data_IF_439007682216
#
_entry.id   IF_439007682216
#
_cell.length_a   1.000
_cell.length_b   1.000
_cell.length_c   1.000
_cell.angle_alpha   90.00
_cell.angle_beta   90.00
_cell.angle_gamma   90.00
#
_symmetry.space_group_name_H-M   'P 1'
#
loop_
_entity.id
_entity.type
_entity.pdbx_description
1 polymer ?
#
# COMPACT_ATOMS: atom_id res chain seq x y z
N UNK A 1 -12.34 -6.73 36.49
CA UNK A 1 -11.63 -7.76 35.09
C UNK A 1 -10.29 -7.08 34.91
N UNK A 2 -9.55 -7.50 35.92
CA UNK A 2 -7.75 -7.48 35.35
C UNK A 2 -8.18 -8.85 34.34
N UNK A 3 -7.64 -7.97 33.25
CA UNK A 3 -6.27 -9.33 32.46
C UNK A 3 -5.54 -9.90 33.23
N UNK A 4 -5.29 -10.64 33.17
CA UNK A 4 -3.99 -11.23 33.63
C UNK A 4 -3.14 -12.08 32.99
N UNK A 5 -1.95 -11.89 32.81
CA UNK A 5 -0.69 -11.55 32.12
C UNK A 5 -0.52 -12.88 31.28
N UNK A 6 -1.45 -14.06 31.07
CA UNK A 6 -1.48 -15.52 30.51
C UNK A 6 -2.57 -15.18 29.48
N UNK A 7 -3.62 -14.53 29.61
CA UNK A 7 -4.72 -14.41 28.39
C UNK A 7 -4.08 -14.29 27.06
N UNK A 8 -4.14 -15.38 26.84
CA UNK A 8 -3.54 -14.95 24.97
C UNK A 8 -4.82 -13.96 23.96
N UNK A 9 -4.11 -12.79 24.09
CA UNK A 9 -5.23 -11.92 22.63
C UNK A 9 -5.69 -12.68 21.95
N UNK A 10 -7.35 -12.92 21.51
CA UNK A 10 -7.75 -13.49 20.16
C UNK A 10 -7.38 -12.91 18.70
N UNK A 11 -6.18 -12.26 18.88
CA UNK A 11 -5.62 -11.53 17.81
C UNK A 11 -4.33 -11.42 17.78
N UNK A 12 -3.63 -11.74 16.47
CA UNK A 12 -2.33 -12.25 16.55
C UNK A 12 -1.97 -10.94 15.41
N UNK A 13 -0.72 -10.39 16.26
CA UNK A 13 0.06 -9.58 14.79
C UNK A 13 0.40 -9.98 13.89
N UNK A 14 0.14 -9.64 12.60
CA UNK A 14 0.38 -10.17 11.61
C UNK A 14 1.63 -9.89 10.52
N UNK A 15 1.47 -8.78 10.36
CA UNK A 15 2.50 -7.84 9.38
C UNK A 15 2.78 -6.46 9.48
N UNK A 16 3.42 -5.50 9.67
CA UNK A 16 3.83 -3.94 9.85
C UNK A 16 4.51 -3.66 8.03
N UNK A 17 3.50 -2.91 7.80
CA UNK A 17 3.96 -1.81 6.76
C UNK A 17 4.45 -0.54 7.18
N UNK A 18 5.50 -0.89 7.52
CA UNK A 18 7.10 0.22 7.75
C UNK A 18 6.51 1.82 6.37
N UNK A 19 6.35 3.16 7.31
CA UNK A 19 6.27 4.48 7.11
C UNK A 19 4.87 4.58 6.13
N UNK A 20 4.26 3.90 6.05
CA UNK A 20 2.81 3.16 5.42
C UNK A 20 1.59 4.72 6.09
N UNK A 21 1.83 4.59 7.51
CA UNK A 21 1.15 5.27 8.63
C UNK A 21 1.59 7.03 8.18
N UNK A 22 2.39 7.38 7.78
CA UNK A 22 2.44 8.54 7.22
C UNK A 22 2.28 8.68 5.90
N UNK A 23 2.01 7.66 4.73
CA UNK A 23 1.69 7.89 3.40
C UNK A 23 -0.18 8.02 3.76
N UNK A 24 -0.71 7.62 4.33
CA UNK A 24 -2.22 7.34 4.66
C UNK A 24 -2.61 8.62 5.25
N UNK A 25 -1.83 9.15 6.19
CA UNK A 25 -2.34 10.30 6.78
C UNK A 25 -2.22 11.64 5.91
N UNK A 26 -1.19 11.23 4.72
CA UNK A 26 -1.12 12.32 3.70
C UNK A 26 -2.18 12.09 2.59
N UNK A 27 -3.36 11.44 2.57
CA UNK A 27 -4.28 11.27 2.02
C UNK A 27 -5.49 11.37 2.65
N UNK A 28 -5.96 12.78 2.76
CA UNK A 28 -7.16 13.53 3.55
C UNK A 28 -8.66 12.84 2.74
N UNK A 29 -8.51 12.53 1.30
CA UNK A 29 -10.02 12.62 1.04
C UNK A 29 -9.67 10.34 0.85
N UNK A 30 -9.00 9.99 1.58
CA UNK A 30 -8.96 8.36 1.26
C UNK A 30 -10.76 8.13 1.57
N UNK A 31 -10.97 6.92 0.70
CA UNK A 31 -11.92 6.38 0.92
C UNK A 31 -11.97 4.79 1.34
N UNK A 32 -11.10 4.32 0.57
CA UNK A 32 -10.89 2.93 0.71
C UNK A 32 -9.44 2.45 0.59
N UNK A 33 -9.25 1.43 1.77
CA UNK A 33 -7.66 1.26 2.51
C UNK A 33 -8.00 -0.73 2.41
N UNK A 34 -6.58 -1.27 1.39
CA UNK A 34 -6.55 -2.57 1.28
C UNK A 34 -4.94 -2.98 1.17
N UNK A 35 -4.62 -4.04 1.63
CA UNK A 35 -3.33 -4.42 1.46
C UNK A 35 -3.91 -6.25 1.17
N UNK A 36 -2.66 -7.09 0.11
CA UNK A 36 -2.94 -8.57 -0.08
C UNK A 36 -2.53 -9.68 1.12
N UNK A 37 -2.68 -10.54 0.89
CA UNK A 37 -2.38 -11.55 2.14
C UNK A 37 -1.11 -11.73 2.45
N UNK A 38 -0.11 -11.34 0.95
CA UNK A 38 1.41 -11.54 1.20
C UNK A 38 1.84 -10.27 1.88
N UNK A 39 1.16 -8.95 1.93
CA UNK A 39 1.06 -7.46 2.23
C UNK A 39 2.63 -7.06 1.25
N UNK A 40 2.58 -7.35 0.70
CA UNK A 40 3.74 -6.84 -0.31
C UNK A 40 3.84 -5.03 -0.96
N UNK A 41 2.40 -5.04 -0.73
CA UNK A 41 1.24 -3.30 -0.99
C UNK A 41 1.02 -3.68 0.06
N UNK A 42 0.47 -1.91 -0.10
CA UNK A 42 -0.70 -1.41 0.38
C UNK A 42 -1.06 -0.64 -0.17
N UNK A 43 -2.59 -0.85 -0.73
CA UNK A 43 -3.51 0.39 -1.56
C UNK A 43 -4.49 1.50 -0.86
N UNK A 44 -4.05 2.70 -1.32
CA UNK A 44 -5.53 4.06 -0.58
C UNK A 44 -5.91 4.65 -2.31
N UNK A 45 -7.37 4.64 -1.99
CA UNK A 45 -8.34 5.61 -2.96
C UNK A 45 -8.59 6.41 -2.41
N UNK A 46 -8.25 7.54 -3.31
CA UNK A 46 -9.58 8.31 -2.60
C UNK A 46 -11.13 8.45 -3.18
N UNK A 47 -11.89 8.90 -3.21
CA UNK A 47 -13.15 8.74 -3.35
C UNK A 47 -13.81 8.47 -5.17
N UNK A 48 -13.17 8.45 -5.95
CA UNK A 48 -13.36 8.63 -7.15
C UNK A 48 -11.79 8.08 -7.74
N UNK A 49 -11.01 9.08 -8.45
CA UNK A 49 -9.87 9.12 -8.91
C UNK A 49 -8.65 8.51 -9.15
N UNK A 50 -8.20 8.26 -7.71
CA UNK A 50 -6.96 8.33 -7.33
C UNK A 50 -6.49 6.80 -6.78
N UNK A 51 -5.92 6.28 -6.81
CA UNK A 51 -5.18 5.18 -6.29
C UNK A 51 -3.80 5.28 -6.02
N UNK A 52 -3.18 4.76 -4.89
CA UNK A 52 -1.70 5.03 -4.75
C UNK A 52 -1.44 3.86 -4.16
N UNK A 53 -0.25 3.45 -4.61
CA UNK A 53 -0.08 1.94 -4.07
C UNK A 53 1.48 2.14 -3.54
N UNK A 54 1.65 1.65 -2.31
CA UNK A 54 2.85 1.78 -1.82
C UNK A 54 3.24 0.38 -1.55
N UNK A 55 4.34 0.36 -1.94
CA UNK A 55 5.66 -0.35 -1.94
C UNK A 55 6.95 -0.34 -1.02
N UNK A 56 6.68 -1.24 0.41
CA UNK A 56 7.84 -1.03 1.13
C UNK A 56 9.42 -1.47 0.94
N UNK A 57 9.45 -2.39 -0.22
CA UNK A 57 10.27 -3.62 -1.02
C UNK A 57 10.57 -3.55 -2.12
N UNK A 58 11.10 -1.83 -2.79
CA UNK A 58 11.20 -2.35 -4.32
C UNK A 58 13.00 -2.35 -4.56
N UNK A 59 13.38 -3.50 -5.08
CA UNK A 59 14.41 -3.40 -4.98
C UNK A 59 15.43 -2.83 -6.36
N UNK A 60 16.14 -1.98 -5.53
CA UNK A 60 17.07 -0.83 -6.23
C UNK A 60 17.99 -1.70 -7.71
N UNK A 61 18.39 -2.74 -7.65
CA UNK A 61 18.56 -3.47 -9.12
C UNK A 61 17.34 -3.15 -9.94
N UNK A 62 16.35 -3.03 -9.88
CA UNK A 62 15.38 -2.71 -11.07
C UNK A 62 14.99 -1.19 -11.69
N UNK A 63 16.00 -0.03 -10.70
CA UNK A 63 16.12 1.08 -11.05
C UNK A 63 17.57 1.74 -11.50
N UNK A 64 17.22 1.48 -12.96
CA UNK A 64 18.92 2.32 -13.55
C UNK A 64 19.09 3.42 -12.85
N UNK A 65 20.76 3.25 -12.45
CA UNK A 65 21.21 4.93 -12.48
C UNK A 65 20.99 5.16 -11.06
N UNK A 66 20.21 4.50 -9.88
CA UNK A 66 19.86 4.98 -8.32
C UNK A 66 21.27 4.02 -7.67
N UNK A 67 22.03 4.18 -7.63
CA UNK A 67 22.52 3.38 -6.42
C UNK A 67 22.50 4.89 -4.88
N UNK A 68 21.85 4.28 -4.38
CA UNK A 68 21.27 4.89 -3.08
C UNK A 68 22.53 4.67 -2.14
N UNK A 69 23.15 5.61 -1.37
CA UNK A 69 23.94 5.11 -0.18
C UNK A 69 23.92 5.98 0.96
N UNK A 70 23.97 4.79 1.86
CA UNK A 70 23.64 6.09 3.65
C UNK A 70 24.77 6.91 3.49
N UNK A 71 24.52 8.22 3.86
CA UNK A 71 25.32 8.75 4.42
C UNK A 71 26.11 8.50 5.13
N UNK A 72 25.41 7.94 6.85
CA UNK A 72 26.45 7.57 7.70
C UNK A 72 27.09 6.29 7.56
N UNK A 73 26.69 5.23 7.46
CA UNK A 73 27.23 4.07 7.23
C UNK A 73 27.86 3.27 5.71
N UNK A 74 27.56 4.65 4.98
CA UNK A 74 28.44 4.20 3.84
C UNK A 74 27.78 2.61 2.95
N UNK A 75 26.84 2.03 3.53
CA UNK A 75 26.06 1.31 3.02
C UNK A 75 25.28 1.53 2.15
N UNK A 76 25.37 0.78 0.66
CA UNK A 76 24.28 0.48 -0.45
C UNK A 76 22.88 0.37 0.23
N UNK A 77 22.02 0.78 -0.76
CA UNK A 77 20.81 0.33 0.00
C UNK A 77 20.34 -0.28 -0.96
N UNK A 78 19.65 -1.90 -0.37
CA UNK A 78 19.56 -2.57 -1.64
C UNK A 78 18.09 -2.75 -2.18
N UNK A 79 17.34 -1.86 -1.12
CA UNK A 79 16.11 -1.49 -1.50
C UNK A 79 15.12 -0.36 -1.10
N UNK A 80 14.11 -0.24 -1.73
CA UNK A 80 13.52 1.34 -1.55
C UNK A 80 11.89 1.17 -1.04
N UNK A 81 11.47 2.04 -0.41
CA UNK A 81 9.85 2.55 -0.26
C UNK A 81 9.35 3.34 -2.02
N UNK A 82 8.72 2.74 -2.54
CA UNK A 82 7.82 3.36 -3.32
C UNK A 82 6.87 3.64 -3.30
N UNK A 83 6.36 4.96 -3.71
CA UNK A 83 4.60 5.05 -3.84
C UNK A 83 4.35 5.51 -5.30
N UNK A 84 3.20 4.14 -5.87
CA UNK A 84 2.72 4.46 -7.25
C UNK A 84 1.32 5.38 -7.11
N UNK A 85 0.84 6.63 -8.09
CA UNK A 85 -0.37 6.89 -7.74
C UNK A 85 -0.85 6.88 -9.68
N UNK A 86 -2.32 6.06 -9.64
CA UNK A 86 -2.99 5.79 -10.89
C UNK A 86 -4.06 6.17 -10.77
N UNK A 87 -4.17 7.10 -11.71
CA UNK A 87 -5.72 8.07 -12.30
C UNK A 87 -6.65 7.17 -13.25
N UNK A 88 -7.63 6.98 -12.62
CA UNK A 88 -8.79 6.10 -13.49
C UNK A 88 -9.28 6.92 -14.58
N UNK A 89 -9.55 6.74 -15.80
CA UNK A 89 -10.00 7.19 -16.98
C UNK A 89 -11.32 8.14 -16.22
N UNK A 90 -12.07 7.38 -15.92
CA UNK A 90 -13.54 7.57 -15.41
C UNK A 90 -13.31 8.49 -14.20
N UNK A 91 -13.93 9.65 -14.48
CA UNK A 91 -14.00 10.31 -12.14
C UNK A 91 -15.44 9.55 -11.69
N UNK A 92 -15.65 8.55 -11.87
CA UNK A 92 -16.95 8.42 -11.33
C UNK A 92 -16.54 7.98 -9.57
N UNK A 93 -17.60 7.29 -8.93
CA UNK A 93 -17.18 7.14 -7.56
C UNK A 93 -17.30 5.50 -7.53
N UNK A 94 -15.52 5.65 -6.60
CA UNK A 94 -15.59 4.47 -6.33
C UNK A 94 -16.40 3.81 -5.17
N UNK A 95 -17.09 2.47 -5.30
CA UNK A 95 -17.89 1.75 -4.74
C UNK A 95 -17.43 0.90 -3.97
N UNK A 96 -16.20 0.37 -4.48
CA UNK A 96 -15.58 -0.15 -3.62
C UNK A 96 -14.40 -1.20 -4.24
N UNK A 97 -13.20 -1.78 -3.75
CA UNK A 97 -11.88 -2.21 -4.06
C UNK A 97 -11.60 -3.59 -3.36
N UNK A 98 -11.19 -4.57 -3.93
CA UNK A 98 -10.34 -5.74 -3.43
C UNK A 98 -8.76 -5.87 -4.39
N UNK A 99 -8.36 -5.92 -3.11
CA UNK A 99 -6.61 -6.16 -3.81
C UNK A 99 -6.04 -7.43 -3.60
N UNK A 100 -5.56 -8.32 -4.94
CA UNK A 100 -5.14 -9.68 -4.82
C UNK A 100 -3.30 -9.58 -4.51
N UNK A 101 -2.72 -10.12 -4.38
CA UNK A 101 -0.96 -10.74 -4.71
C UNK A 101 -0.93 -9.76 -6.01
N UNK A 102 -1.67 -10.08 -7.04
CA UNK A 102 -1.20 -9.54 -8.50
C UNK A 102 -2.22 -8.64 -9.04
N UNK A 103 -3.20 -8.49 -8.45
CA UNK A 103 -4.43 -8.02 -9.17
C UNK A 103 -5.45 -7.27 -8.03
N UNK A 104 -5.64 -5.75 -8.36
CA UNK A 104 -6.35 -4.75 -7.80
C UNK A 104 -7.29 -5.05 -8.74
N UNK A 105 -8.87 -4.82 -8.08
CA UNK A 105 -10.21 -4.84 -8.62
C UNK A 105 -10.80 -3.51 -8.17
N UNK A 106 -11.18 -2.76 -9.12
CA UNK A 106 -12.22 -1.60 -8.35
C UNK A 106 -13.33 -1.48 -9.14
N UNK A 107 -14.08 -1.32 -8.52
CA UNK A 107 -16.24 -1.61 -8.67
C UNK A 107 -16.59 0.19 -8.56
N UNK A 108 -16.70 0.72 -9.85
CA UNK A 108 -17.16 1.74 -10.04
C UNK A 108 -19.06 2.40 -9.63
N UNK A 109 -19.76 2.95 -10.53
CA UNK A 109 -21.21 3.04 -11.00
C UNK A 109 -21.73 2.22 -11.96
N UNK A 110 -20.64 2.39 -12.98
CA UNK A 110 -20.74 1.59 -14.31
C UNK A 110 -19.74 1.07 -14.45
N UNK A 111 -18.71 0.62 -13.82
CA UNK A 111 -17.50 -0.02 -14.59
C UNK A 111 -17.19 -1.05 -13.77
N UNK A 112 -15.95 -2.27 -14.22
CA UNK A 112 -15.03 -2.40 -13.00
C UNK A 112 -13.74 -2.70 -13.69
N UNK A 113 -12.65 -2.09 -13.19
CA UNK A 113 -11.39 -1.83 -13.71
C UNK A 113 -10.52 -3.30 -12.89
N UNK A 114 -9.46 -3.63 -13.79
CA UNK A 114 -8.63 -4.38 -13.26
C UNK A 114 -7.55 -4.01 -13.08
N UNK A 115 -6.52 -3.63 -12.25
CA UNK A 115 -5.28 -3.38 -12.65
C UNK A 115 -3.95 -4.34 -12.23
N UNK A 116 -2.67 -4.39 -12.73
CA UNK A 116 -2.18 -5.52 -12.29
C UNK A 116 -1.04 -4.77 -11.89
N UNK A 117 -0.62 -5.30 -10.91
CA UNK A 117 0.32 -4.51 -9.64
C UNK A 117 2.10 -4.76 -9.22
#
# INVERSE_FOLDING_TARGET
NSITSNDQLPWTHEATLNAFGYVQASKQNRKFLSTPTDYSYALISDSRIHLYIYKQNTPTSNLPGTSLRNRKTGKVVDSIAKQHMISLENHNEILGLITTNEQTFILTDDQLFIISV
#
